data_IF_148424818090
#
_entry.id   IF_148424818090
#
_cell.length_a   1.000
_cell.length_b   1.000
_cell.length_c   1.000
_cell.angle_alpha   90.00
_cell.angle_beta   90.00
_cell.angle_gamma   90.00
#
_symmetry.space_group_name_H-M   'P 1'
#
loop_
_entity.id
_entity.type
_entity.pdbx_description
1 polymer ?
#
# COMPACT_ATOMS: atom_id res chain seq x y z
N UNK A 1 -39.68 20.29 44.15
CA UNK A 1 -39.55 21.15 43.37
C UNK A 1 -38.43 21.68 42.26
N UNK A 2 -38.37 21.24 41.40
CA UNK A 2 -36.94 22.35 40.43
C UNK A 2 -35.56 22.83 41.09
N UNK A 3 -34.76 22.72 40.68
CA UNK A 3 -34.44 22.52 39.19
C UNK A 3 -32.68 22.80 39.35
N UNK A 4 -31.89 22.17 37.83
CA UNK A 4 -31.00 22.75 37.17
C UNK A 4 -29.67 23.50 37.96
N UNK A 5 -28.17 23.60 37.63
CA UNK A 5 -27.26 22.85 36.77
C UNK A 5 -25.93 22.91 37.16
N UNK A 6 -24.74 21.81 36.45
CA UNK A 6 -23.53 22.85 36.05
C UNK A 6 -22.71 22.71 37.50
N UNK A 7 -21.00 22.11 37.66
CA UNK A 7 -20.55 21.15 36.36
C UNK A 7 -19.86 20.69 36.77
N UNK A 8 -18.88 19.63 36.24
CA UNK A 8 -18.02 19.08 35.82
C UNK A 8 -18.02 17.89 34.78
N UNK A 9 -17.67 17.98 33.27
CA UNK A 9 -17.38 17.43 32.68
C UNK A 9 -16.98 15.68 32.86
N UNK A 10 -17.34 14.71 32.47
CA UNK A 10 -16.75 13.41 31.75
C UNK A 10 -16.71 13.12 30.76
N UNK A 11 -15.10 13.00 30.59
CA UNK A 11 -14.11 12.40 29.38
C UNK A 11 -15.06 11.18 29.14
N UNK A 12 -15.55 10.79 28.09
CA UNK A 12 -15.77 9.88 27.51
C UNK A 12 -15.19 9.31 26.27
N UNK A 13 -13.78 8.83 26.38
CA UNK A 13 -13.14 8.00 25.69
C UNK A 13 -14.01 6.98 24.48
N UNK A 14 -14.63 7.88 23.21
CA UNK A 14 -14.68 7.04 22.66
C UNK A 14 -14.04 5.75 21.91
N UNK A 15 -13.44 4.79 22.39
CA UNK A 15 -13.53 3.84 21.79
C UNK A 15 -14.00 2.98 20.33
N UNK A 16 -13.72 3.47 19.19
CA UNK A 16 -14.21 3.47 18.12
C UNK A 16 -13.63 2.22 17.77
N UNK A 17 -14.56 0.79 17.93
CA UNK A 17 -13.99 -0.53 17.40
C UNK A 17 -13.27 -1.00 16.25
N UNK A 18 -11.85 -0.39 16.59
CA UNK A 18 -11.07 -1.57 15.11
C UNK A 18 -11.55 -2.87 15.07
N UNK A 19 -11.82 -3.62 14.06
CA UNK A 19 -11.88 -4.95 13.90
C UNK A 19 -10.57 -4.97 13.53
N UNK A 20 -10.12 -6.05 14.64
CA UNK A 20 -8.59 -6.48 14.85
C UNK A 20 -8.32 -7.32 13.89
N UNK A 21 -8.41 -7.82 12.76
CA UNK A 21 -7.99 -8.50 12.48
C UNK A 21 -7.62 -9.92 12.43
N UNK A 22 -8.71 -11.26 12.68
CA UNK A 22 -8.75 -12.36 13.60
C UNK A 22 -7.38 -13.12 13.01
N UNK A 23 -6.69 -12.50 12.35
CA UNK A 23 -5.40 -13.39 11.62
C UNK A 23 -4.45 -13.41 12.79
N UNK A 24 -4.59 -12.29 13.22
CA UNK A 24 -3.70 -12.83 14.78
C UNK A 24 -3.50 -13.73 16.05
N UNK A 25 -4.82 -14.53 15.78
CA UNK A 25 -4.95 -15.51 16.97
C UNK A 25 -4.76 -16.39 17.04
N UNK A 26 -4.11 -17.41 15.78
CA UNK A 26 -3.51 -18.40 15.72
C UNK A 26 -1.82 -18.43 15.78
N UNK A 27 -1.17 -17.87 16.63
CA UNK A 27 0.33 -17.92 16.50
C UNK A 27 0.62 -19.38 17.46
N UNK A 28 0.80 -20.73 16.82
CA UNK A 28 0.87 -21.94 17.49
C UNK A 28 2.11 -21.51 18.59
N UNK A 29 2.13 -21.69 20.19
CA UNK A 29 3.07 -21.70 20.60
C UNK A 29 4.25 -22.50 20.58
N UNK A 30 5.17 -22.24 20.07
CA UNK A 30 6.59 -23.15 20.21
C UNK A 30 7.15 -22.83 21.24
N UNK A 31 7.32 -23.61 22.02
CA UNK A 31 7.72 -23.76 23.20
C UNK A 31 9.15 -22.90 23.77
N UNK A 32 9.59 -21.84 24.03
CA UNK A 32 10.59 -20.61 23.97
C UNK A 32 11.86 -21.19 23.67
N UNK A 33 12.29 -22.66 24.41
CA UNK A 33 13.58 -23.46 23.98
C UNK A 33 13.50 -23.95 22.57
N UNK A 34 12.30 -24.13 21.91
CA UNK A 34 12.62 -24.44 20.35
C UNK A 34 12.16 -23.51 19.32
N UNK A 35 11.84 -22.19 19.94
CA UNK A 35 11.83 -20.90 18.69
C UNK A 35 12.85 -20.47 18.26
N UNK A 36 13.91 -20.74 18.83
CA UNK A 36 15.43 -20.20 18.16
C UNK A 36 15.83 -21.55 17.13
N UNK A 37 15.59 -22.97 17.24
CA UNK A 37 16.00 -23.61 16.29
C UNK A 37 14.66 -24.02 15.20
N UNK A 38 13.89 -23.30 15.47
CA UNK A 38 12.25 -23.71 14.48
C UNK A 38 12.96 -22.36 13.43
N UNK A 39 13.16 -21.26 13.90
CA UNK A 39 13.76 -19.90 13.25
C UNK A 39 14.42 -20.50 12.05
N UNK A 40 16.06 -21.23 12.85
CA UNK A 40 16.63 -21.51 11.87
C UNK A 40 16.33 -22.51 10.53
N UNK A 41 15.79 -23.39 11.18
CA UNK A 41 15.00 -24.18 10.27
C UNK A 41 14.13 -23.65 9.06
N UNK A 42 13.08 -22.67 9.45
CA UNK A 42 12.73 -21.71 8.83
C UNK A 42 13.50 -21.05 7.26
N UNK A 43 14.76 -20.40 8.21
CA UNK A 43 15.60 -19.66 7.58
C UNK A 43 16.21 -20.53 6.21
N UNK A 44 16.67 -22.13 6.98
CA UNK A 44 17.05 -22.79 6.10
C UNK A 44 16.19 -23.18 5.17
N UNK A 45 15.29 -23.11 5.35
CA UNK A 45 14.09 -23.52 3.79
C UNK A 45 14.22 -22.80 3.22
N UNK A 46 13.92 -21.45 3.49
CA UNK A 46 13.86 -20.09 3.00
C UNK A 46 14.96 -20.14 1.59
N UNK A 47 16.28 -19.96 2.18
CA UNK A 47 17.42 -19.57 1.59
C UNK A 47 17.65 -21.16 0.46
N UNK A 48 17.39 -22.38 0.79
CA UNK A 48 17.53 -23.70 0.04
C UNK A 48 16.34 -23.57 -1.08
N UNK A 49 14.97 -23.05 -0.96
CA UNK A 49 14.13 -23.20 -1.61
C UNK A 49 14.06 -21.84 -2.97
N UNK A 50 14.44 -22.53 -3.73
CA UNK A 50 13.85 -21.70 -5.54
C UNK A 50 13.03 -21.15 -5.23
N UNK A 51 12.99 -19.89 -5.04
CA UNK A 51 12.36 -18.73 -5.43
C UNK A 51 11.87 -17.89 -6.46
N UNK A 52 10.73 -18.68 -7.65
CA UNK A 52 10.81 -18.70 -8.84
C UNK A 52 10.20 -17.04 -9.06
N UNK A 53 9.74 -16.25 -8.01
CA UNK A 53 9.45 -14.67 -7.93
C UNK A 53 10.86 -13.75 -7.84
N UNK A 54 11.83 -14.49 -7.68
CA UNK A 54 12.87 -13.86 -7.62
C UNK A 54 13.87 -14.25 -9.52
N UNK A 55 13.38 -12.74 -9.62
CA UNK A 55 14.24 -12.76 -11.65
C UNK A 55 15.46 -12.95 -10.91
N UNK A 56 16.45 -13.59 -12.32
CA UNK A 56 17.77 -12.97 -11.78
C UNK A 56 18.05 -11.88 -12.40
N UNK A 57 19.27 -11.38 -11.32
CA UNK A 57 19.40 -10.22 -12.06
C UNK A 57 19.84 -10.29 -13.01
N UNK A 58 19.38 -8.56 -13.69
CA UNK A 58 19.80 -8.12 -15.35
C UNK A 58 21.13 -7.06 -15.41
N UNK A 59 21.67 -7.62 -16.09
CA UNK A 59 22.98 -6.13 -16.01
C UNK A 59 22.22 -5.05 -16.89
N UNK A 60 21.16 -5.26 -17.55
CA UNK A 60 20.36 -3.29 -18.06
C UNK A 60 19.85 -3.38 -17.24
N UNK A 61 19.85 -1.77 -16.93
CA UNK A 61 19.07 -1.28 -15.94
C UNK A 61 18.22 -1.04 -16.94
N UNK A 62 16.51 -0.71 -15.44
CA UNK A 62 15.56 -0.69 -16.50
C UNK A 62 14.94 0.76 -17.42
N UNK A 63 14.19 0.38 -18.59
CA UNK A 63 13.83 1.70 -19.25
C UNK A 63 13.46 2.93 -17.63
N UNK A 64 14.16 4.17 -18.30
CA UNK A 64 14.00 5.51 -17.87
C UNK A 64 14.87 5.69 -16.67
N UNK A 65 15.53 5.19 -16.39
CA UNK A 65 17.04 5.24 -15.25
C UNK A 65 17.35 6.97 -15.51
N UNK A 66 17.46 7.24 -16.97
CA UNK A 66 18.23 8.14 -17.41
C UNK A 66 17.10 9.89 -16.97
N UNK A 67 15.59 9.25 -16.33
CA UNK A 67 15.28 10.51 -16.09
C UNK A 67 15.29 11.19 -14.27
N UNK A 68 15.52 11.95 -14.16
CA UNK A 68 14.76 12.53 -13.04
C UNK A 68 14.33 12.36 -11.75
N UNK A 69 15.44 11.99 -10.48
CA UNK A 69 14.46 10.72 -9.57
C UNK A 69 12.83 11.07 -9.61
N UNK A 70 12.58 12.33 -9.43
CA UNK A 70 11.17 12.87 -9.58
C UNK A 70 10.18 11.92 -10.20
N UNK A 71 10.64 11.87 -11.79
CA UNK A 71 9.80 11.11 -12.37
C UNK A 71 9.85 9.46 -12.72
N UNK A 72 11.34 9.34 -12.63
CA UNK A 72 11.84 7.46 -12.61
C UNK A 72 10.84 7.02 -11.35
N UNK A 73 10.33 7.72 -9.55
CA UNK A 73 9.60 7.44 -8.85
C UNK A 73 8.03 7.57 -9.36
N UNK A 74 7.94 8.30 -10.20
CA UNK A 74 6.35 8.32 -10.99
C UNK A 74 6.17 7.22 -11.95
N UNK A 75 7.06 6.99 -12.52
CA UNK A 75 7.07 6.24 -13.49
C UNK A 75 7.14 4.34 -12.90
N UNK A 76 7.80 4.32 -12.11
CA UNK A 76 7.78 2.83 -11.14
C UNK A 76 6.37 2.92 -10.54
N UNK A 77 6.25 3.89 -9.83
CA UNK A 77 4.60 3.86 -9.14
C UNK A 77 3.21 3.51 -9.99
N UNK A 78 3.10 4.15 -11.23
CA UNK A 78 2.19 3.96 -12.93
C UNK A 78 3.22 2.22 -13.06
N UNK A 79 3.80 2.19 -13.01
CA UNK A 79 4.47 0.59 -13.61
C UNK A 79 3.60 -0.68 -12.35
N UNK A 80 3.72 -0.41 -11.15
CA UNK A 80 3.52 -1.31 -10.16
C UNK A 80 1.85 -0.65 -9.85
N UNK A 81 0.98 -0.16 -10.72
CA UNK A 81 -0.44 0.09 -10.40
C UNK A 81 -0.75 0.84 -9.23
N UNK A 82 0.32 1.62 -8.49
CA UNK A 82 -0.04 2.37 -7.58
C UNK A 82 0.06 3.31 -7.74
N UNK A 83 -0.25 4.42 -9.10
CA UNK A 83 0.11 5.87 -9.73
C UNK A 83 -1.00 6.55 -8.86
N UNK A 84 -1.25 7.81 -8.65
CA UNK A 84 -2.09 8.58 -8.45
C UNK A 84 -2.34 9.10 -9.90
N UNK A 85 -3.70 8.81 -10.69
CA UNK A 85 -4.51 9.37 -11.58
C UNK A 85 -5.23 10.00 -11.08
N UNK A 86 -5.78 10.90 -12.16
CA UNK A 86 -6.96 11.88 -11.97
C UNK A 86 -8.09 11.08 -11.80
N UNK A 87 -8.78 9.40 -12.42
CA UNK A 87 -9.38 8.86 -12.25
C UNK A 87 -9.94 8.31 -10.52
N UNK A 88 -8.42 8.25 -10.08
CA UNK A 88 -8.11 7.81 -8.77
C UNK A 88 -8.20 8.71 -7.47
N UNK A 89 -8.18 10.05 -8.34
CA UNK A 89 -8.01 11.60 -7.28
C UNK A 89 -9.57 11.86 -7.00
N UNK A 90 -10.44 11.73 -8.68
CA UNK A 90 -11.77 11.64 -8.31
C UNK A 90 -12.53 10.84 -7.78
N UNK A 91 -12.22 9.39 -8.44
CA UNK A 91 -12.78 8.25 -6.92
C UNK A 91 -12.69 8.74 -5.34
N UNK A 92 -11.89 9.05 -5.35
CA UNK A 92 -11.65 9.84 -3.73
C UNK A 92 -11.95 11.21 -3.76
N UNK A 93 -12.73 12.15 -4.29
CA UNK A 93 -12.93 13.08 -4.53
C UNK A 93 -12.20 14.32 -4.15
N UNK A 94 -11.03 13.76 -4.62
CA UNK A 94 -9.45 15.03 -4.06
C UNK A 94 -9.59 15.87 -5.61
N UNK A 95 -10.38 15.43 -6.61
CA UNK A 95 -10.36 16.36 -8.07
C UNK A 95 -12.39 16.26 -8.29
N UNK A 96 -12.28 17.64 -9.24
CA UNK A 96 -13.73 17.14 -9.61
C UNK A 96 -14.28 15.82 -11.08
N UNK A 97 -12.91 16.01 -11.84
CA UNK A 97 -13.14 15.21 -12.83
C UNK A 97 -12.03 14.28 -13.09
N UNK A 98 -12.24 13.44 -13.84
CA UNK A 98 -11.26 12.05 -14.49
C UNK A 98 -10.42 12.05 -15.78
N UNK A 99 -11.05 13.71 -15.98
CA UNK A 99 -10.78 13.70 -17.42
C UNK A 99 -8.46 13.87 -17.69
N UNK A 100 -8.07 13.51 -18.32
CA UNK A 100 -6.93 13.92 -18.97
C UNK A 100 -6.48 15.24 -19.75
N UNK A 101 -5.54 15.85 -19.36
CA UNK A 101 -4.96 16.78 -20.31
C UNK A 101 -5.38 16.46 -21.87
N UNK A 102 -4.73 15.32 -22.46
CA UNK A 102 -4.79 15.13 -23.52
C UNK A 102 -6.33 14.63 -24.49
N UNK A 103 -7.52 15.57 -23.68
CA UNK A 103 -8.82 15.34 -23.75
C UNK A 103 -9.34 13.73 -23.79
N UNK A 104 -8.74 13.24 -22.95
CA UNK A 104 -9.15 11.66 -22.31
C UNK A 104 -10.68 11.81 -21.17
N UNK A 105 -11.92 11.13 -21.61
CA UNK A 105 -12.69 11.00 -20.23
C UNK A 105 -11.83 10.46 -19.15
N UNK A 106 -11.30 9.85 -19.07
CA UNK A 106 -10.38 8.96 -17.87
C UNK A 106 -8.97 8.64 -17.81
N UNK A 107 -8.11 9.55 -16.96
CA UNK A 107 -7.25 9.42 -17.07
C UNK A 107 -6.95 8.15 -16.72
N UNK A 108 -6.65 7.07 -16.60
CA UNK A 108 -5.92 5.60 -16.31
C UNK A 108 -4.39 5.25 -16.40
N UNK A 109 -4.06 4.71 -15.40
CA UNK A 109 -2.18 4.58 -15.27
C UNK A 109 -2.00 3.51 -16.50
N UNK A 110 -3.05 2.64 -17.25
CA UNK A 110 -2.53 2.43 -18.64
C UNK A 110 -2.89 3.64 -19.69
N UNK A 111 -3.76 4.18 -19.90
CA UNK A 111 -3.96 5.49 -20.92
C UNK A 111 -2.35 6.38 -20.54
N UNK A 112 -2.37 6.47 -19.77
CA UNK A 112 -0.82 7.42 -19.01
C UNK A 112 0.57 6.74 -19.56
N UNK A 113 0.89 5.41 -19.76
CA UNK A 113 1.67 4.38 -20.18
C UNK A 113 1.56 4.09 -21.45
N UNK A 114 0.71 4.05 -22.45
CA UNK A 114 -0.05 3.48 -23.79
C UNK A 114 -0.49 4.57 -24.54
N UNK A 115 -1.13 5.23 -24.18
CA UNK A 115 -2.27 5.91 -24.90
C UNK A 115 -1.73 7.72 -24.99
N UNK A 116 -1.50 8.13 -23.65
CA UNK A 116 -1.52 9.40 -23.45
C UNK A 116 -0.47 10.04 -24.53
N UNK A 117 -0.97 11.05 -25.31
CA UNK A 117 -0.03 12.10 -25.85
C UNK A 117 0.65 12.98 -25.17
N UNK A 118 0.24 14.00 -24.00
CA UNK A 118 0.89 14.61 -22.94
C UNK A 118 1.49 13.66 -21.68
#
# INVERSE_FOLDING_TARGET
FASQTLFYVAEKVIVRGSKIRKSFRTVESVQPDQAASHRLELWNIWDNTTNEDIQPPKEQLPLGRELQKKDWVTLNRARAKVGMTASTMHKWKLRPNSECPCDNQNQTIYHILSECTE
#
